data_IF_832350970780
#
_entry.id   IF_832350970780
#
_cell.length_a   1.000
_cell.length_b   1.000
_cell.length_c   1.000
_cell.angle_alpha   90.00
_cell.angle_beta   90.00
_cell.angle_gamma   90.00
#
_symmetry.space_group_name_H-M   'P 1'
#
loop_
_entity.id
_entity.type
_entity.pdbx_description
1 polymer ?
#
# COMPACT_ATOMS: atom_id res chain seq x y z
N UNK A 1 11.89 32.73 -8.59
CA UNK A 1 12.29 31.71 -7.12
C UNK A 1 11.54 30.31 -7.42
N UNK A 2 12.69 29.31 -8.04
CA UNK A 2 12.61 27.76 -8.16
C UNK A 2 12.67 27.45 -6.94
N UNK A 3 11.39 26.73 -6.47
CA UNK A 3 11.93 25.86 -5.38
C UNK A 3 12.30 24.61 -5.69
N UNK A 4 13.59 24.01 -5.15
CA UNK A 4 14.50 23.06 -5.33
C UNK A 4 13.36 21.64 -4.63
N UNK A 5 12.36 21.13 -5.56
CA UNK A 5 11.77 19.89 -4.97
C UNK A 5 12.76 18.69 -5.10
N UNK A 6 13.68 19.01 -4.16
CA UNK A 6 14.22 17.59 -3.46
C UNK A 6 12.91 16.44 -3.19
N UNK A 7 12.83 15.49 -3.72
CA UNK A 7 11.57 14.25 -3.18
C UNK A 7 12.95 13.81 -2.22
N UNK A 8 12.20 13.76 -0.50
CA UNK A 8 13.12 13.10 0.11
C UNK A 8 11.62 11.74 0.16
N UNK A 9 12.11 10.84 0.23
CA UNK A 9 11.31 9.33 -0.19
C UNK A 9 11.67 9.08 1.85
N UNK A 10 10.91 8.83 2.34
CA UNK A 10 11.10 8.93 4.02
C UNK A 10 10.24 7.51 3.97
N UNK A 11 10.41 6.73 4.68
CA UNK A 11 10.23 5.06 5.19
C UNK A 11 9.13 5.74 6.18
N UNK A 12 7.84 6.28 5.98
CA UNK A 12 7.30 5.76 7.24
C UNK A 12 6.79 4.25 7.46
N UNK A 13 7.66 3.27 9.01
CA UNK A 13 7.44 2.32 9.47
C UNK A 13 6.21 2.61 10.21
N UNK A 14 5.12 1.91 9.70
CA UNK A 14 3.62 1.34 10.61
C UNK A 14 4.72 -0.07 11.51
N UNK A 15 4.34 0.13 12.61
CA UNK A 15 4.59 -0.89 13.41
C UNK A 15 3.55 -2.00 13.61
N UNK A 16 3.87 -3.82 13.38
CA UNK A 16 2.66 -4.63 13.59
C UNK A 16 2.35 -4.55 14.75
N UNK A 17 1.08 -4.26 15.32
CA UNK A 17 0.28 -4.58 16.29
C UNK A 17 -0.69 -5.03 15.74
N UNK A 18 -1.13 -6.60 15.74
CA UNK A 18 -2.22 -7.43 15.49
C UNK A 18 -3.71 -6.56 16.48
N UNK A 19 -4.87 -6.11 15.82
CA UNK A 19 -5.97 -5.50 15.85
C UNK A 19 -7.07 -5.93 15.06
N UNK A 20 -8.05 -6.62 15.57
CA UNK A 20 -9.08 -6.42 14.53
C UNK A 20 -9.68 -4.96 14.20
N UNK A 21 -10.12 -4.49 13.22
CA UNK A 21 -10.74 -3.39 12.67
C UNK A 21 -9.87 -2.05 11.83
N UNK A 22 -9.26 -3.07 10.93
CA UNK A 22 -7.85 -2.51 10.31
C UNK A 22 -8.73 -1.15 9.58
N UNK A 23 -9.04 -0.93 8.59
CA UNK A 23 -9.24 0.62 8.03
C UNK A 23 -9.38 1.53 8.99
N UNK A 24 -10.17 1.57 9.76
CA UNK A 24 -10.03 3.19 10.69
C UNK A 24 -8.68 3.50 11.07
N UNK A 25 -7.95 1.91 11.87
CA UNK A 25 -6.66 2.52 12.11
C UNK A 25 -5.36 2.96 11.42
N UNK A 26 -5.93 2.49 9.89
CA UNK A 26 -4.80 2.54 9.47
C UNK A 26 -5.24 4.39 9.05
N UNK A 27 -6.10 5.24 8.40
CA UNK A 27 -6.40 6.11 8.32
C UNK A 27 -5.84 6.85 9.34
N UNK A 28 -6.14 6.43 10.87
CA UNK A 28 -5.68 7.86 11.76
C UNK A 28 -4.09 7.57 12.15
N UNK A 29 -3.41 6.53 11.86
CA UNK A 29 -1.75 6.50 11.28
C UNK A 29 -1.19 7.37 10.20
N UNK A 30 -1.78 6.89 9.02
CA UNK A 30 -1.29 7.47 7.78
C UNK A 30 -1.59 9.26 8.20
N UNK A 31 -2.84 9.31 8.91
CA UNK A 31 -3.13 11.16 8.86
C UNK A 31 -2.39 11.63 9.91
N UNK A 32 -1.52 10.80 11.08
CA UNK A 32 -0.53 11.31 11.75
C UNK A 32 0.20 12.14 11.38
N UNK A 33 1.13 10.73 10.96
CA UNK A 33 2.07 10.63 9.71
C UNK A 33 2.04 12.12 8.86
N UNK A 34 1.15 12.19 7.77
CA UNK A 34 0.75 13.24 6.89
C UNK A 34 1.40 14.43 7.95
N UNK A 35 0.12 14.63 8.85
CA UNK A 35 0.16 16.04 9.50
C UNK A 35 1.58 16.66 9.91
N UNK A 36 1.97 15.53 10.68
CA UNK A 36 3.74 15.48 10.97
C UNK A 36 4.46 15.65 10.27
N UNK A 37 4.99 15.58 9.14
CA UNK A 37 5.54 15.36 7.93
C UNK A 37 5.29 17.30 7.67
N UNK A 38 3.73 17.66 7.63
CA UNK A 38 3.00 18.73 7.36
C UNK A 38 3.04 18.08 5.80
N UNK A 39 0.99 18.56 5.77
CA UNK A 39 0.79 17.78 4.58
C UNK A 39 0.74 18.65 3.01
N UNK A 40 1.50 19.77 3.33
CA UNK A 40 2.02 20.40 1.97
C UNK A 40 3.21 19.50 1.40
N UNK A 41 3.89 19.08 2.44
CA UNK A 41 5.06 18.30 1.67
C UNK A 41 4.90 16.65 1.06
N UNK A 42 3.46 16.23 1.64
CA UNK A 42 3.52 14.86 1.14
C UNK A 42 2.87 15.27 -0.31
N UNK A 43 3.23 14.82 -1.04
CA UNK A 43 2.76 14.52 -2.25
C UNK A 43 2.40 12.92 -2.86
N UNK A 44 2.85 12.12 -2.46
CA UNK A 44 2.35 11.26 -2.33
C UNK A 44 2.74 9.77 -0.96
N UNK A 45 1.53 8.79 -1.03
CA UNK A 45 1.49 7.76 0.06
C UNK A 45 1.51 6.49 -0.85
N UNK A 46 2.49 5.70 -0.82
CA UNK A 46 2.68 4.46 -1.66
C UNK A 46 2.95 3.19 -0.62
N UNK A 47 2.04 2.39 -0.62
CA UNK A 47 1.61 1.19 0.20
C UNK A 47 1.47 -0.24 -0.66
N UNK A 48 1.42 -1.36 0.23
CA UNK A 48 0.78 -2.69 -0.23
C UNK A 48 -0.17 -2.38 -0.83
N UNK A 49 -0.76 -3.56 -1.69
CA UNK A 49 -2.13 -3.39 -2.61
C UNK A 49 -3.89 -3.90 -1.41
N UNK A 50 -3.05 -4.40 -0.16
CA UNK A 50 -4.10 -4.85 0.87
C UNK A 50 -5.56 -4.03 0.99
N UNK A 51 -6.59 -4.75 0.97
CA UNK A 51 -7.56 -4.39 0.67
C UNK A 51 -7.94 -3.11 2.13
N UNK A 52 -7.65 -3.57 2.92
CA UNK A 52 -8.03 -2.43 4.35
C UNK A 52 -7.40 -1.37 3.71
N UNK A 53 -6.00 -1.08 3.17
CA UNK A 53 -5.40 -0.34 2.63
C UNK A 53 -5.83 0.69 1.92
N UNK A 54 -6.38 -0.21 0.74
CA UNK A 54 -7.07 0.67 -0.60
C UNK A 54 -8.73 1.25 0.57
N UNK A 55 -9.23 0.77 0.90
CA UNK A 55 -10.19 1.62 1.96
C UNK A 55 -9.90 3.11 2.65
N UNK A 56 -8.74 2.47 3.30
CA UNK A 56 -8.21 3.66 4.08
C UNK A 56 -7.96 4.87 3.19
N UNK A 57 -7.43 4.61 1.63
CA UNK A 57 -6.79 5.86 0.84
C UNK A 57 -7.81 6.06 0.26
N UNK A 58 -9.04 5.70 -0.04
CA UNK A 58 -10.51 6.22 -0.10
C UNK A 58 -10.78 7.12 0.83
N UNK A 59 -10.79 6.95 2.13
CA UNK A 59 -11.59 7.65 3.14
C UNK A 59 -10.18 8.98 2.99
N UNK A 60 -8.76 8.71 2.87
CA UNK A 60 -7.66 10.10 2.82
C UNK A 60 -8.07 10.97 1.85
N UNK A 61 -8.39 10.43 0.72
CA UNK A 61 -8.70 11.08 -0.62
C UNK A 61 -9.90 11.59 -0.45
N UNK A 62 -10.64 11.71 0.10
CA UNK A 62 -12.28 11.88 -0.05
C UNK A 62 -12.92 11.21 -1.18
N UNK A 63 -12.55 9.71 -1.23
CA UNK A 63 -13.21 9.61 -2.40
C UNK A 63 -14.63 8.50 -1.44
N UNK A 64 -14.73 8.55 -0.24
CA UNK A 64 -15.84 7.28 0.43
C UNK A 64 -16.98 7.56 0.20
N UNK A 65 -17.87 6.25 -0.11
CA UNK A 65 -18.92 6.32 -0.78
C UNK A 65 -19.98 6.34 0.27
N UNK A 66 -20.52 7.83 0.37
CA UNK A 66 -21.49 8.43 1.53
C UNK A 66 -22.91 7.84 1.32
N UNK A 67 -23.02 6.87 1.46
CA UNK A 67 -24.22 5.86 1.65
C UNK A 67 -24.96 5.66 2.79
N UNK A 68 -23.77 5.60 3.25
CA UNK A 68 -23.94 4.92 4.58
C UNK A 68 -23.33 5.87 5.74
N UNK A 69 -24.63 6.70 6.56
CA UNK A 69 -24.09 8.32 7.30
C UNK A 69 -23.67 8.00 8.43
N UNK A 70 -23.20 6.53 9.17
CA UNK A 70 -22.62 5.87 10.02
C UNK A 70 -21.28 5.13 10.00
N UNK A 71 -21.09 5.41 8.73
CA UNK A 71 -19.85 4.88 8.09
C UNK A 71 -18.83 5.81 7.24
N UNK A 72 -19.22 7.07 7.15
CA UNK A 72 -18.89 8.09 7.12
C UNK A 72 -17.17 8.85 7.29
N UNK A 73 -16.32 8.59 7.03
CA UNK A 73 -15.32 9.70 7.81
C UNK A 73 -15.38 11.21 7.35
N UNK A 74 -15.07 11.53 8.80
CA UNK A 74 -15.23 12.84 9.38
C UNK A 74 -13.99 13.51 9.58
N UNK A 75 -13.31 12.95 9.48
CA UNK A 75 -11.83 12.87 9.55
C UNK A 75 -10.98 13.87 8.63
N UNK A 76 -10.07 14.26 8.88
CA UNK A 76 -9.31 15.55 7.53
C UNK A 76 -9.11 14.37 6.46
N UNK A 77 -9.44 14.97 5.15
CA UNK A 77 -8.47 14.63 3.74
C UNK A 77 -7.61 15.05 3.56
N UNK A 78 -6.98 14.47 2.35
CA UNK A 78 -6.22 15.02 1.21
C UNK A 78 -5.86 15.19 0.33
N UNK A 79 -7.11 15.53 -0.66
CA UNK A 79 -7.04 14.30 -2.35
C UNK A 79 -6.17 15.72 -3.29
N UNK A 80 -5.43 16.16 -2.49
CA UNK A 80 -4.34 16.47 -3.09
C UNK A 80 -2.63 15.19 -2.82
N UNK A 81 -2.72 14.33 -2.26
CA UNK A 81 -1.90 13.11 -2.22
C UNK A 81 -2.23 11.99 -2.91
N UNK A 82 -1.44 11.72 -3.76
CA UNK A 82 -1.61 10.17 -4.36
C UNK A 82 -1.19 9.28 -3.84
N UNK A 83 -2.70 8.21 -3.09
CA UNK A 83 -2.48 6.93 -2.54
C UNK A 83 -2.26 5.94 -3.89
N UNK A 84 -1.10 5.28 -3.62
CA UNK A 84 -0.71 4.35 -4.85
C UNK A 84 -0.23 2.62 -3.99
N UNK A 85 -0.69 2.12 -5.00
CA UNK A 85 0.07 0.19 -4.52
C UNK A 85 1.22 0.48 -4.78
N UNK A 86 2.03 -0.79 -4.32
CA UNK A 86 3.36 -1.06 -4.63
C UNK A 86 3.40 -1.36 -5.51
N UNK A 87 4.53 -1.15 -6.62
CA UNK A 87 4.39 -1.79 -8.07
C UNK A 87 5.31 -3.26 -7.97
N UNK A 88 6.38 -3.08 -6.82
CA UNK A 88 6.82 -4.32 -6.66
C UNK A 88 6.27 -5.58 -6.05
N UNK A 89 5.34 -5.05 -5.48
CA UNK A 89 3.80 -5.98 -4.72
C UNK A 89 3.50 -6.69 -5.87
N UNK A 90 2.83 -5.81 -6.73
CA UNK A 90 2.17 -6.03 -8.20
C UNK A 90 2.80 -6.92 -8.91
N UNK A 91 4.15 -6.82 -9.12
CA UNK A 91 5.27 -7.65 -9.71
C UNK A 91 5.57 -8.94 -9.12
N UNK A 92 5.62 -9.48 -7.81
CA UNK A 92 5.24 -10.33 -7.38
C UNK A 92 3.84 -11.35 -7.36
N UNK A 93 2.47 -10.53 -7.66
CA UNK A 93 1.80 -10.97 -7.73
C UNK A 93 1.48 -11.70 -9.10
N UNK A 94 1.70 -11.19 -9.92
CA UNK A 94 1.60 -11.01 -11.10
C UNK A 94 2.86 -12.83 -11.14
N UNK A 95 3.62 -12.22 -11.17
CA UNK A 95 5.09 -13.99 -10.90
C UNK A 95 4.09 -15.34 -10.25
N UNK A 96 3.94 -14.69 -9.38
CA UNK A 96 2.73 -15.76 -8.64
C UNK A 96 1.58 -16.78 -9.62
N UNK A 97 1.31 -15.87 -10.04
CA UNK A 97 -0.04 -15.75 -11.19
C UNK A 97 0.42 -16.62 -12.21
N UNK A 98 1.79 -15.87 -12.96
CA UNK A 98 2.62 -16.60 -13.70
C UNK A 98 2.53 -18.13 -13.75
N UNK A 99 3.83 -18.46 -12.60
CA UNK A 99 3.95 -19.84 -11.56
C UNK A 99 2.86 -20.67 -11.31
N UNK A 100 1.73 -20.47 -10.99
CA UNK A 100 0.40 -21.18 -11.04
C UNK A 100 0.17 -21.72 -12.04
N UNK A 101 0.42 -21.69 -13.54
CA UNK A 101 0.51 -22.17 -14.77
C UNK A 101 1.10 -23.72 -14.52
N UNK A 102 0.40 -24.64 -14.64
CA UNK A 102 1.19 -25.89 -14.45
C UNK A 102 2.39 -26.47 -15.27
N UNK A 103 2.13 -25.52 -16.59
CA UNK A 103 3.14 -25.65 -17.19
C UNK A 103 5.15 -25.41 -16.70
N UNK A 104 4.78 -23.85 -16.24
CA UNK A 104 5.84 -23.45 -15.24
C UNK A 104 5.75 -24.16 -14.20
N UNK A 105 4.63 -24.44 -13.09
CA UNK A 105 4.78 -25.19 -11.88
C UNK A 105 6.03 -26.74 -12.39
N UNK A 106 5.60 -26.95 -12.81
CA UNK A 106 6.60 -28.54 -13.48
C UNK A 106 7.40 -28.24 -13.64
N UNK A 107 7.86 -27.45 -14.65
CA UNK A 107 9.71 -27.08 -14.97
C UNK A 107 9.93 -26.41 -13.70
N UNK A 108 9.54 -25.87 -13.41
CA UNK A 108 10.18 -24.92 -11.83
C UNK A 108 10.48 -26.07 -11.21
N UNK A 109 9.61 -26.75 -10.17
CA UNK A 109 9.62 -28.21 -9.90
C UNK A 109 11.05 -28.70 -10.18
N UNK A 110 11.02 -29.04 -11.61
CA UNK A 110 12.12 -29.84 -12.05
C UNK A 110 13.54 -29.63 -12.32
N UNK A 111 13.87 -28.17 -12.09
CA UNK A 111 14.88 -27.25 -11.88
C UNK A 111 15.34 -27.08 -10.39
N UNK A 112 14.20 -26.91 -9.68
CA UNK A 112 14.63 -27.09 -8.23
C UNK A 112 14.93 -28.43 -7.94
N UNK A 113 14.94 -29.46 -8.04
CA UNK A 113 15.53 -30.69 -8.30
C UNK A 113 16.21 -30.98 -8.41
N UNK A 114 16.84 -30.59 -9.77
CA UNK A 114 18.39 -30.47 -10.31
C UNK A 114 18.85 -29.34 -9.08
N UNK A 115 18.67 -28.53 -8.71
CA UNK A 115 19.45 -27.67 -8.53
C UNK A 115 20.00 -28.16 -6.99
N UNK A 116 19.10 -29.04 -6.29
CA UNK A 116 18.86 -29.71 -4.86
C UNK A 116 20.45 -30.95 -5.80
N UNK A 117 20.50 -31.25 -6.57
CA UNK A 117 21.29 -32.41 -6.55
C UNK A 117 22.66 -32.18 -6.20
N UNK A 118 22.75 -30.60 -7.39
CA UNK A 118 24.38 -29.83 -6.65
C UNK A 118 24.70 -29.27 -5.31
N UNK A 119 23.51 -29.80 -4.72
CA UNK A 119 23.51 -28.18 -3.35
C UNK A 119 23.67 -29.63 -2.31
#
# INVERSE_FOLDING_TARGET
MLHDFTAIMQPIRVFDRVFQGHGKFIVEVLSKEIIKLGKQKVVAVVTDHAANMKNAWKKLAGDDDQQDPEKQYTGETFPWILFEGCKAHAIDLAAKDICAKTTISDCLKSCVEVAKFFR
#
